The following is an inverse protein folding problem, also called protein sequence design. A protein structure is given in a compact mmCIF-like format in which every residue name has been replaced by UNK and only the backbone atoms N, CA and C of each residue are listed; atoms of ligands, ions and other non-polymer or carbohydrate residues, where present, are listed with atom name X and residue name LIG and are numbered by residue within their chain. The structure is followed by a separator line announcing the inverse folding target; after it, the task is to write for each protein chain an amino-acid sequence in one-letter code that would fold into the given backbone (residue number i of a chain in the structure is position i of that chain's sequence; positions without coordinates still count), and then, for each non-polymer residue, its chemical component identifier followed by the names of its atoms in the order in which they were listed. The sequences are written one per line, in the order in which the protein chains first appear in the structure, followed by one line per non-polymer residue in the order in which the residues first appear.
data_IF_135167682212
#
_entry.id   IF_135167682212
#
_cell.length_a   1.000
_cell.length_b   1.000
_cell.length_c   1.000
_cell.angle_alpha   90.00
_cell.angle_beta   90.00
_cell.angle_gamma   90.00
#
_symmetry.space_group_name_H-M   'P 1'
#
loop_
_entity.id
_entity.type
_entity.pdbx_description
1 polymer ?
#
# COMPACT_ATOMS: atom_id res chain seq x y z
N UNK A 1 -4.76 21.64 3.46
CA UNK A 1 -4.62 21.08 4.39
C UNK A 1 -4.41 19.34 3.98
N UNK A 2 -5.91 18.94 3.41
CA UNK A 2 -6.15 17.72 3.28
C UNK A 2 -5.10 17.16 2.27
N UNK A 3 -4.40 17.77 1.31
CA UNK A 3 -3.34 16.90 0.63
C UNK A 3 -2.18 16.15 1.14
N UNK A 4 -1.63 17.48 2.19
CA UNK A 4 -0.38 17.14 2.92
C UNK A 4 -1.39 15.70 4.16
N UNK A 5 -2.39 16.20 4.65
CA UNK A 5 -2.56 14.88 5.59
C UNK A 5 -2.65 13.59 4.99
N UNK A 6 -3.08 13.19 3.44
CA UNK A 6 -2.83 12.55 2.87
C UNK A 6 -1.34 12.21 2.43
N UNK A 7 -1.07 12.90 2.26
CA UNK A 7 0.55 12.49 2.00
C UNK A 7 1.41 11.72 3.20
N UNK A 8 1.09 12.35 4.05
CA UNK A 8 1.92 11.62 5.81
C UNK A 8 1.55 10.95 6.11
N UNK A 9 0.16 10.92 6.15
CA UNK A 9 -0.90 9.20 6.37
C UNK A 9 -0.20 8.25 5.28
N UNK A 10 -0.68 8.66 4.38
CA UNK A 10 -0.34 7.54 3.21
C UNK A 10 1.13 6.83 3.17
N UNK A 11 2.28 7.53 3.58
CA UNK A 11 3.62 7.45 3.78
C UNK A 11 3.68 6.74 4.90
N UNK A 12 3.19 7.01 5.80
CA UNK A 12 3.25 6.18 7.15
C UNK A 12 2.95 4.70 6.88
N UNK A 13 1.70 4.49 6.10
CA UNK A 13 1.03 3.33 5.97
C UNK A 13 2.03 2.63 4.51
N UNK A 14 2.48 3.29 3.79
CA UNK A 14 3.54 2.80 2.56
C UNK A 14 4.44 2.10 3.75
N UNK A 15 5.18 2.94 4.34
CA UNK A 15 6.77 2.80 5.05
C UNK A 15 6.37 1.32 5.91
N UNK A 16 5.71 1.40 6.68
CA UNK A 16 4.66 0.16 7.73
C UNK A 16 4.32 -0.90 7.00
N UNK A 17 3.82 -0.99 6.10
CA UNK A 17 3.58 -1.61 4.99
C UNK A 17 4.33 -2.67 4.24
N UNK A 18 5.59 -1.70 3.59
CA UNK A 18 7.14 -2.44 3.26
C UNK A 18 7.96 -3.15 4.31
N UNK A 19 8.22 -1.95 5.43
CA UNK A 19 8.89 -2.74 6.39
C UNK A 19 8.12 -3.88 6.86
N UNK A 20 6.76 -4.10 6.83
CA UNK A 20 6.27 -5.60 7.01
C UNK A 20 6.30 -6.25 6.12
N UNK A 21 6.54 -5.96 4.90
CA UNK A 21 6.57 -6.71 3.68
C UNK A 21 8.11 -7.03 3.66
N UNK A 22 9.17 -6.26 4.07
CA UNK A 22 10.18 -7.27 3.97
C UNK A 22 10.85 -7.97 5.26
N UNK A 23 10.17 -8.10 6.06
CA UNK A 23 10.16 -8.96 6.96
C UNK A 23 10.98 -8.48 8.31
N UNK A 24 11.22 -6.78 8.02
CA UNK A 24 12.02 -5.90 9.00
C UNK A 24 11.13 -6.16 10.35
N UNK A 25 10.03 -6.41 10.57
CA UNK A 25 9.07 -6.63 11.80
C UNK A 25 7.87 -8.14 11.87
N UNK A 26 8.99 -8.69 11.91
CA UNK A 26 8.28 -10.39 11.71
C UNK A 26 7.98 -10.25 12.97
N UNK A 27 7.66 -9.88 14.29
CA UNK A 27 7.05 -10.03 15.70
C UNK A 27 5.49 -9.74 15.04
N UNK A 28 5.30 -8.34 14.85
CA UNK A 28 3.84 -8.07 14.67
C UNK A 28 3.07 -9.02 13.42
N UNK A 29 4.09 -9.37 12.16
CA UNK A 29 3.26 -10.08 10.78
C UNK A 29 3.10 -11.34 11.13
N UNK A 30 3.93 -11.94 12.60
CA UNK A 30 3.17 -13.51 13.04
C UNK A 30 2.00 -13.61 12.87
N UNK A 31 1.43 -12.58 14.58
CA UNK A 31 0.11 -12.27 14.84
C UNK A 31 -1.49 -11.50 13.88
N UNK A 32 -0.78 -10.59 12.55
CA UNK A 32 -1.24 -10.30 12.08
C UNK A 32 -1.93 -10.64 10.53
N UNK A 33 -3.07 -11.22 9.88
CA UNK A 33 -2.90 -11.50 8.62
C UNK A 33 -2.37 -10.73 7.49
N UNK A 34 -1.29 -11.45 7.04
CA UNK A 34 -0.76 -10.95 5.66
C UNK A 34 -1.67 -10.17 4.76
N UNK A 35 -2.93 -10.52 4.52
CA UNK A 35 -4.19 -9.98 3.49
C UNK A 35 -3.92 -8.44 4.22
N UNK A 36 -4.12 -8.05 5.63
CA UNK A 36 -4.17 -6.41 6.46
C UNK A 36 -3.35 -5.59 5.73
N UNK A 37 -2.24 -6.24 6.54
CA UNK A 37 -0.78 -5.79 6.37
C UNK A 37 -0.64 -5.02 4.24
N UNK A 38 -0.83 -5.73 3.31
CA UNK A 38 -0.60 -5.80 1.99
C UNK A 38 -1.96 -4.94 1.98
N UNK A 39 -3.38 -5.32 1.89
CA UNK A 39 -4.07 -4.47 1.87
C UNK A 39 -4.23 -2.53 2.43
N UNK A 40 -3.77 -2.96 3.77
CA UNK A 40 -2.80 -1.49 4.43
C UNK A 40 -2.20 -0.55 3.38
N UNK A 41 -1.14 -1.09 2.93
CA UNK A 41 -0.05 -0.94 2.13
C UNK A 41 -0.28 -0.16 0.74
N UNK A 42 -1.34 -0.83 0.30
CA UNK A 42 -1.60 -0.67 -0.60
C UNK A 42 -2.54 0.37 -1.16
N UNK A 43 -4.00 0.70 0.61
CA UNK A 43 -4.59 1.70 0.38
C UNK A 43 -3.94 3.10 1.27
N UNK A 44 -2.23 2.86 1.72
CA UNK A 44 -1.41 3.92 2.15
C UNK A 44 -0.65 4.89 0.90
N UNK A 45 -0.59 3.57 -0.22
CA UNK A 45 -0.57 4.04 -1.42
C UNK A 45 -0.83 4.87 -2.23
N UNK A 46 -2.57 4.63 -2.24
CA UNK A 46 -3.68 5.26 -2.85
C UNK A 46 -3.51 6.44 -2.28
N UNK A 47 -3.86 6.99 -0.92
CA UNK A 47 -3.91 8.20 -0.25
C UNK A 47 -3.01 9.08 -0.18
N UNK A 48 -1.40 8.04 -0.36
CA UNK A 48 -0.24 9.09 -1.29
C UNK A 48 -0.33 9.73 -2.43
N UNK A 49 -0.78 8.75 -3.13
CA UNK A 49 -1.04 9.05 -4.54
C UNK A 49 -2.03 10.15 -5.19
N UNK A 50 -2.91 9.92 -3.85
CA UNK A 50 -4.16 10.88 -3.87
C UNK A 50 -3.35 12.59 -3.53
N UNK A 51 -2.97 12.32 -2.19
CA UNK A 51 -2.16 13.99 -2.05
C UNK A 51 -1.75 14.65 -2.79
N UNK A 52 -0.51 13.90 -3.19
CA UNK A 52 0.14 13.78 -4.53
C UNK A 52 -0.02 14.11 -5.73
N UNK A 53 -1.17 13.82 -6.27
CA UNK A 53 -1.95 14.22 -7.23
C UNK A 53 -2.68 15.30 -7.34
N UNK A 54 -3.14 15.81 -6.00
CA UNK A 54 -4.15 16.97 -5.91
C UNK A 54 -2.67 18.25 -5.43
N UNK A 55 -1.56 17.95 -5.39
CA UNK A 55 -0.45 18.60 -4.80
C UNK A 55 -0.34 19.27 -6.11
N UNK A 56 -0.44 18.46 -6.98
CA UNK A 56 0.61 18.79 -8.71
C UNK A 56 -0.35 19.07 -9.51
N UNK A 57 -2.23 19.19 -9.07
CA UNK A 57 -2.72 19.63 -10.21
C UNK A 57 -2.62 21.12 -10.60
N UNK A 58 -2.61 21.67 -9.94
CA UNK A 58 -1.97 22.94 -10.50
C UNK A 58 -1.00 23.07 -11.32
N UNK A 59 0.21 22.64 -11.44
CA UNK A 59 1.24 22.76 -11.96
C UNK A 59 1.53 22.39 -12.76
N UNK A 60 1.43 20.94 -12.92
CA UNK A 60 1.36 20.28 -13.74
C UNK A 60 -0.05 18.91 -14.33
N UNK A 61 -0.59 19.11 -14.87
CA UNK A 61 -1.84 18.69 -14.86
C UNK A 61 -2.20 17.19 -15.53
N UNK A 62 -1.46 17.02 -16.60
CA UNK A 62 -0.86 16.10 -17.19
C UNK A 62 -0.19 14.75 -16.16
N UNK A 63 0.46 14.87 -14.98
CA UNK A 63 1.48 14.46 -14.84
C UNK A 63 0.09 13.86 -13.11
N UNK A 64 -0.72 14.80 -12.99
CA UNK A 64 -1.29 15.02 -12.14
C UNK A 64 -2.60 13.85 -12.15
N UNK A 65 -2.75 13.26 -13.43
CA UNK A 65 -3.80 12.64 -13.96
C UNK A 65 -3.54 11.11 -14.05
N UNK A 66 -1.94 11.08 -14.48
CA UNK A 66 -1.19 9.95 -14.26
C UNK A 66 -0.93 9.12 -12.95
N UNK A 67 -0.60 10.05 -12.01
CA UNK A 67 -0.50 9.84 -10.23
C UNK A 67 -2.05 10.02 -9.66
N UNK A 68 -2.85 10.51 -10.36
CA UNK A 68 -4.47 9.71 -9.97
C UNK A 68 -4.66 8.52 -10.58
N UNK A 69 -4.28 7.78 -11.53
CA UNK A 69 -4.58 6.95 -11.93
C UNK A 69 -3.64 5.97 -11.17
N UNK A 70 -2.44 6.12 -10.84
CA UNK A 70 -1.66 5.03 -9.65
C UNK A 70 -2.64 4.93 -8.42
N UNK A 71 -2.93 6.60 -8.36
CA UNK A 71 -3.89 6.01 -7.44
C UNK A 71 -5.11 4.77 -6.91
N UNK A 72 -6.04 5.04 -8.35
CA UNK A 72 -6.72 4.14 -8.45
C UNK A 72 -6.86 2.48 -8.25
N UNK A 73 -5.32 2.77 -9.51
CA UNK A 73 -4.91 1.23 -9.31
C UNK A 73 -4.29 0.70 -8.23
N UNK A 74 -3.57 1.40 -7.30
CA UNK A 74 -3.34 1.12 -5.85
C UNK A 74 -4.71 0.61 -4.74
N UNK A 75 -5.65 1.57 -5.15
CA UNK A 75 -7.31 1.30 -4.21
C UNK A 75 -7.64 -0.14 -4.69
N UNK A 76 -7.83 -0.22 -6.08
CA UNK A 76 -8.40 -1.25 -6.75
C UNK A 76 -7.49 -2.83 -5.63
N UNK A 77 -6.42 -2.59 -6.17
CA UNK A 77 -5.34 -3.43 -5.46
C UNK A 77 -5.71 -3.86 -4.22
N UNK A 78 -5.79 -2.63 -3.09
CA UNK A 78 -5.71 -2.91 -1.87
C UNK A 78 -7.42 -3.73 -1.31
N UNK A 79 -8.21 -3.54 -2.05
CA UNK A 79 -9.77 -3.65 -2.06
C UNK A 79 -9.49 -5.82 -2.19
N UNK A 80 -8.59 -5.87 -3.90
CA UNK A 80 -8.72 -7.48 -4.20
C UNK A 80 -7.75 -7.77 -2.87
N UNK A 81 -7.43 -7.49 -2.32
CA UNK A 81 -5.77 -8.39 -1.42
C UNK A 81 -6.83 -8.19 -0.36
N UNK A 82 -7.56 -7.12 0.40
CA UNK A 82 -8.46 -7.63 1.71
C UNK A 82 -9.63 -8.35 1.15
N UNK A 83 -9.95 -8.41 0.10
CA UNK A 83 -11.53 -9.10 -0.07
C UNK A 83 -11.39 -10.65 -0.72
N UNK A 84 -10.31 -11.10 -1.60
CA UNK A 84 -9.71 -12.02 -2.12
C UNK A 84 -8.75 -13.01 -1.49
N UNK A 85 -7.59 -12.23 -0.65
CA UNK A 85 -6.85 -12.84 0.14
C UNK A 85 -5.45 -12.41 -0.60
N UNK A 86 -4.30 -12.30 -0.13
CA UNK A 86 -3.05 -12.08 -0.76
C UNK A 86 -2.42 -12.91 -1.76
N UNK A 87 -2.11 -12.84 -2.92
CA UNK A 87 -1.71 -13.28 -4.22
C UNK A 87 -0.49 -14.19 -3.82
N UNK A 88 -0.46 -15.42 -3.99
CA UNK A 88 1.08 -16.25 -3.85
C UNK A 88 2.18 -16.07 -3.87
N UNK A 89 1.85 -14.89 -4.84
CA UNK A 89 3.16 -14.18 -5.22
C UNK A 89 3.43 -12.85 -4.69
N UNK A 90 2.79 -12.31 -4.53
CA UNK A 90 2.39 -11.17 -3.34
C UNK A 90 3.15 -11.41 -2.01
N UNK A 91 3.03 -12.85 -1.60
CA UNK A 91 3.61 -13.67 -0.41
C UNK A 91 5.06 -13.86 -0.42
N UNK A 92 6.02 -12.87 0.66
CA UNK A 92 6.86 -12.76 0.83
C UNK A 92 7.75 -14.37 0.78
N UNK A 93 8.89 -14.53 0.33
CA UNK A 93 9.28 -15.65 0.29
C UNK A 93 9.64 -16.81 1.59
N UNK A 94 9.84 -15.62 2.74
CA UNK A 94 9.99 -15.81 4.13
C UNK A 94 9.04 -16.85 4.67
N UNK A 95 7.13 -16.19 4.09
CA UNK A 95 6.32 -16.76 4.50
C UNK A 95 5.91 -17.72 3.66
N UNK A 96 6.68 -18.09 2.48
CA UNK A 96 6.32 -19.46 1.97
C UNK A 96 6.94 -20.58 2.39
N UNK A 97 7.97 -20.38 3.25
CA UNK A 97 8.92 -21.33 3.61
C UNK A 97 8.24 -21.88 4.83
N UNK A 98 8.30 -20.73 5.78
CA UNK A 98 6.81 -20.91 6.85
C UNK A 98 5.89 -22.47 7.05
N UNK A 99 4.77 -22.22 5.98
CA UNK A 99 4.07 -23.12 5.82
C UNK A 99 4.42 -24.18 4.56
N UNK A 100 5.48 -23.94 4.25
CA UNK A 100 5.65 -25.41 3.16
C UNK A 100 5.91 -26.74 4.32
N UNK A 101 4.45 -27.49 4.02
CA UNK A 101 4.36 -28.74 4.46
C UNK A 101 4.19 -29.60 2.57
#
# INVERSE_FOLDING_TARGET
MIPLFMILFGGVFVVLGSAAYGGVWRSWTRNTSTNVILGLFWFGLAALAIGVSAALADVAGVLSLLVGLVAVVAAILGIVVLLGGAPRWLQPRWYRTAHGR
#
